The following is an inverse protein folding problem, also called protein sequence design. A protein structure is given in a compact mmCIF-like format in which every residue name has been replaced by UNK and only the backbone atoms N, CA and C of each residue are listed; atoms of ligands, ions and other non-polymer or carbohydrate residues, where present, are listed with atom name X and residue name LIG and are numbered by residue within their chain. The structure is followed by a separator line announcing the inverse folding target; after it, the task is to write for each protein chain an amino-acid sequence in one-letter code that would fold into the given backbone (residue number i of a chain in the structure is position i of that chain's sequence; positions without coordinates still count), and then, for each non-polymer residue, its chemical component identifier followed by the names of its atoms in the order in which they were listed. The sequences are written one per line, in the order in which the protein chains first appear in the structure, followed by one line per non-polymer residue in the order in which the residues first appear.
data_IF_350696194242
#
_entry.id   IF_350696194242
#
_cell.length_a   1.000
_cell.length_b   1.000
_cell.length_c   1.000
_cell.angle_alpha   90.00
_cell.angle_beta   90.00
_cell.angle_gamma   90.00
#
_symmetry.space_group_name_H-M   'P 1'
#
loop_
_entity.id
_entity.type
_entity.pdbx_description
1 polymer ?
#
# COMPACT_ATOMS: atom_id res chain seq x y z
N UNK A 1 -13.10 -60.22 -34.82
CA UNK A 1 -12.23 -61.06 -33.91
C UNK A 1 -11.85 -60.81 -33.14
N UNK A 2 -11.49 -60.63 -30.93
CA UNK A 2 -12.29 -60.84 -30.38
C UNK A 2 -11.94 -60.83 -28.82
N UNK A 3 -12.31 -60.23 -28.14
CA UNK A 3 -12.27 -60.16 -26.65
C UNK A 3 -10.89 -60.66 -25.83
N UNK A 4 -10.48 -60.55 -25.16
CA UNK A 4 -10.76 -60.53 -23.84
C UNK A 4 -9.64 -59.56 -22.71
N UNK A 5 -10.25 -58.44 -22.33
CA UNK A 5 -10.68 -58.33 -20.77
C UNK A 5 -10.05 -59.33 -19.37
N UNK A 6 -8.85 -58.09 -19.22
CA UNK A 6 -8.25 -58.11 -17.46
C UNK A 6 -8.96 -57.12 -16.60
N UNK A 7 -9.36 -57.21 -15.35
CA UNK A 7 -10.23 -56.74 -14.45
C UNK A 7 -9.20 -56.29 -13.21
N UNK A 8 -8.70 -55.77 -12.82
CA UNK A 8 -8.61 -55.11 -11.08
C UNK A 8 -8.96 -53.99 -10.75
N UNK A 9 -9.36 -53.50 -9.83
CA UNK A 9 -10.34 -52.87 -9.22
C UNK A 9 -9.05 -51.57 -8.30
N UNK A 10 -9.52 -50.75 -8.06
CA UNK A 10 -9.32 -49.03 -7.95
C UNK A 10 -8.89 -48.65 -5.91
N UNK A 11 -8.01 -48.71 -5.35
CA UNK A 11 -7.37 -48.22 -4.35
C UNK A 11 -7.77 -46.94 -4.12
N UNK A 12 -9.10 -46.70 -3.29
CA UNK A 12 -8.96 -46.05 -2.05
C UNK A 12 -9.01 -43.87 -2.26
N UNK A 13 -10.30 -43.78 -1.44
CA UNK A 13 -10.57 -42.48 -1.14
C UNK A 13 -9.55 -41.88 0.28
N UNK A 14 -9.04 -40.83 -0.72
CA UNK A 14 -8.39 -39.13 0.56
C UNK A 14 -9.26 -38.31 0.52
N UNK A 15 -10.36 -38.13 1.81
CA UNK A 15 -10.72 -37.18 1.53
C UNK A 15 -9.91 -35.52 1.69
N UNK A 16 -10.17 -34.92 1.05
CA UNK A 16 -9.74 -33.61 1.00
C UNK A 16 -10.90 -32.75 1.85
N UNK A 17 -11.02 -32.14 2.54
CA UNK A 17 -12.07 -31.50 3.56
C UNK A 17 -11.83 -30.22 2.60
N UNK A 18 -12.82 -29.55 2.37
CA UNK A 18 -12.44 -27.74 2.59
C UNK A 18 -12.55 -27.05 3.53
N UNK A 19 -11.99 -25.75 3.22
CA UNK A 19 -11.62 -24.83 4.50
C UNK A 19 -12.94 -24.62 5.47
N UNK A 20 -13.24 -25.31 6.68
CA UNK A 20 -14.21 -24.62 7.44
C UNK A 20 -14.48 -22.78 7.86
N UNK A 21 -15.63 -22.49 6.37
CA UNK A 21 -16.10 -21.45 6.39
C UNK A 21 -16.79 -20.83 7.38
N UNK A 22 -16.23 -20.74 8.66
CA UNK A 22 -17.03 -20.14 10.19
C UNK A 22 -18.00 -19.60 9.73
N UNK A 23 -19.40 -19.69 9.00
CA UNK A 23 -20.01 -18.76 9.18
C UNK A 23 -20.97 -18.47 10.56
N UNK A 24 -20.29 -17.31 11.02
CA UNK A 24 -20.97 -16.74 12.73
C UNK A 24 -22.23 -16.02 12.14
N UNK A 25 -23.30 -16.18 11.87
CA UNK A 25 -24.69 -15.81 11.97
C UNK A 25 -25.27 -15.10 13.16
N UNK A 26 -25.03 -14.05 12.94
CA UNK A 26 -25.68 -12.98 14.54
C UNK A 26 -26.75 -12.26 13.91
N UNK A 27 -27.87 -12.61 14.01
CA UNK A 27 -28.90 -11.83 13.66
C UNK A 27 -29.76 -11.45 14.62
N UNK A 28 -29.25 -9.98 14.61
CA UNK A 28 -31.03 -8.51 14.96
C UNK A 28 -32.07 -8.47 13.97
N UNK A 29 -33.19 -8.84 14.22
CA UNK A 29 -34.54 -8.65 14.01
C UNK A 29 -34.54 -7.57 12.78
N UNK A 30 -35.78 -8.03 12.25
CA UNK A 30 -35.78 -6.50 10.87
C UNK A 30 -36.46 -5.74 11.03
N UNK A 31 -35.83 -4.48 11.44
CA UNK A 31 -36.36 -2.70 10.94
C UNK A 31 -35.32 -2.59 10.55
N UNK A 32 -36.74 -1.99 8.87
CA UNK A 32 -35.41 -1.32 7.72
C UNK A 32 -34.91 -0.13 7.82
N UNK A 33 -33.40 -0.81 7.58
CA UNK A 33 -32.50 0.48 6.84
C UNK A 33 -32.06 -0.06 5.43
N UNK A 34 -32.23 0.58 4.48
CA UNK A 34 -31.45 -0.30 3.20
C UNK A 34 -29.80 -0.17 3.59
N UNK A 35 -29.47 -1.26 4.29
CA UNK A 35 -28.00 -1.55 4.10
C UNK A 35 -27.27 -1.27 2.88
N UNK A 36 -26.71 -0.01 2.45
CA UNK A 36 -25.19 -0.11 1.46
C UNK A 36 -24.50 -0.95 1.99
N UNK A 37 -24.79 -2.05 0.65
CA UNK A 37 -23.94 -3.43 0.73
C UNK A 37 -23.07 -3.07 0.36
N UNK A 38 -21.57 -3.14 0.26
CA UNK A 38 -20.19 -2.88 -0.26
C UNK A 38 -20.16 -4.14 -0.70
N UNK A 39 -19.80 -4.64 -2.03
CA UNK A 39 -19.53 -5.99 -2.52
C UNK A 39 -18.01 -6.44 -2.00
N UNK A 40 -17.31 -7.22 -1.11
CA UNK A 40 -15.77 -6.86 -0.99
C UNK A 40 -15.71 -8.40 -1.38
N UNK A 41 -16.18 -9.19 -2.00
CA UNK A 41 -16.19 -10.71 -2.65
C UNK A 41 -15.13 -10.89 -3.29
N UNK A 42 -14.71 -9.14 -4.16
CA UNK A 42 -14.01 -9.36 -5.10
C UNK A 42 -12.91 -8.37 -5.34
N UNK A 43 -12.74 -8.07 -3.55
CA UNK A 43 -11.70 -6.74 -3.51
C UNK A 43 -10.28 -6.85 -3.63
N UNK A 44 -9.47 -6.24 -4.39
CA UNK A 44 -7.93 -6.62 -4.33
C UNK A 44 -7.68 -7.21 -2.90
N UNK A 45 -6.42 -7.85 -1.95
CA UNK A 45 -6.10 -7.46 -1.09
C UNK A 45 -4.72 -6.79 -1.25
N UNK A 46 -4.68 -6.07 -0.09
CA UNK A 46 -3.66 -4.88 0.16
C UNK A 46 -2.28 -5.91 0.56
N UNK A 47 -1.48 -6.45 -0.20
CA UNK A 47 -0.42 -6.72 -0.25
C UNK A 47 0.91 -6.12 0.76
N UNK A 48 1.68 -6.86 1.28
CA UNK A 48 2.89 -5.92 2.56
C UNK A 48 2.85 -4.43 1.85
N UNK A 49 3.58 -3.55 2.45
CA UNK A 49 4.29 -2.41 2.07
C UNK A 49 5.28 -2.76 1.24
N UNK A 50 6.03 -1.97 0.61
CA UNK A 50 7.57 -1.65 0.01
C UNK A 50 7.33 -1.72 -1.58
N UNK A 51 8.94 -2.29 -2.27
CA UNK A 51 8.81 -1.80 -3.70
C UNK A 51 7.83 -2.65 -4.33
N UNK A 52 7.48 -3.83 -3.74
CA UNK A 52 6.31 -4.65 -4.83
C UNK A 52 4.84 -5.02 -4.69
N UNK A 53 4.54 -3.45 -3.60
CA UNK A 53 3.20 -3.32 -3.01
C UNK A 53 2.00 -2.81 -4.15
N UNK A 54 0.91 -3.52 -4.17
CA UNK A 54 -0.38 -3.28 -4.94
C UNK A 54 -0.88 -2.13 -4.46
N UNK A 55 -0.53 -0.87 -3.40
CA UNK A 55 -0.89 -0.16 -3.03
C UNK A 55 -1.92 0.96 -3.91
N UNK A 56 -1.24 1.37 -5.10
CA UNK A 56 -1.76 2.46 -6.27
C UNK A 56 -2.86 1.73 -6.46
N UNK A 57 -2.88 0.45 -7.23
CA UNK A 57 -3.87 0.20 -7.90
C UNK A 57 -5.23 -0.16 -6.85
N UNK A 58 -4.38 -0.88 -5.30
CA UNK A 58 -5.94 -1.23 -4.32
C UNK A 58 -6.57 0.32 -3.86
N UNK A 59 -5.76 1.06 -4.08
CA UNK A 59 -6.40 2.43 -3.66
C UNK A 59 -7.11 3.05 -4.41
N UNK A 60 -6.83 2.85 -5.84
CA UNK A 60 -7.47 3.69 -6.88
C UNK A 60 -9.27 2.67 -7.19
N UNK A 61 -9.25 0.99 -6.92
CA UNK A 61 -10.24 0.66 -6.75
C UNK A 61 -11.07 0.44 -5.72
N UNK A 62 -10.48 0.32 -4.37
CA UNK A 62 -11.51 0.88 -3.06
C UNK A 62 -11.64 1.88 -2.85
N UNK A 63 -10.90 3.15 -3.49
CA UNK A 63 -11.53 4.52 -3.28
C UNK A 63 -13.35 4.51 -4.57
N UNK A 64 -12.82 3.57 -5.34
CA UNK A 64 -14.04 3.96 -6.28
C UNK A 64 -15.29 3.17 -6.39
N UNK A 65 -15.28 1.86 -5.33
CA UNK A 65 -16.29 1.06 -4.55
C UNK A 65 -17.03 1.75 -3.42
N UNK A 66 -16.06 2.64 -2.53
CA UNK A 66 -16.56 3.57 -2.11
C UNK A 66 -17.17 4.79 -1.97
N UNK A 67 -16.45 5.14 -3.55
CA UNK A 67 -17.52 6.14 -3.93
C UNK A 67 -18.78 5.79 -4.46
N UNK A 68 -19.00 4.39 -4.70
CA UNK A 68 -20.14 3.91 -5.58
C UNK A 68 -20.73 3.78 -4.22
N UNK A 69 -20.99 2.73 -3.21
CA UNK A 69 -21.16 2.65 -1.93
C UNK A 69 -21.63 4.43 -1.56
N UNK A 70 -21.49 5.47 -1.69
CA UNK A 70 -21.37 6.57 -0.97
C UNK A 70 -20.88 7.07 0.06
N UNK A 71 -20.25 6.26 0.27
CA UNK A 71 -19.68 5.99 2.07
C UNK A 71 -17.73 6.97 1.53
N UNK A 72 -17.29 7.23 0.59
CA UNK A 72 -16.11 7.37 0.25
C UNK A 72 -15.98 8.88 1.55
N UNK A 73 -16.69 9.55 1.93
CA UNK A 73 -16.68 10.91 2.47
C UNK A 73 -16.04 10.81 3.73
N UNK A 74 -16.61 9.42 4.52
CA UNK A 74 -15.76 8.77 5.56
C UNK A 74 -14.08 8.79 5.33
N UNK A 75 -13.56 8.47 4.78
CA UNK A 75 -12.29 8.88 4.46
C UNK A 75 -11.27 9.65 4.73
N UNK A 76 -12.23 11.04 4.80
CA UNK A 76 -11.74 12.23 4.73
C UNK A 76 -11.92 12.63 6.31
N UNK A 77 -11.13 13.14 7.29
CA UNK A 77 -11.43 13.68 8.67
C UNK A 77 -12.88 14.73 8.24
N UNK A 78 -13.92 14.43 9.06
CA UNK A 78 -14.45 15.65 9.12
C UNK A 78 -15.14 15.97 10.43
N UNK A 79 -15.21 17.34 10.84
CA UNK A 79 -16.01 17.91 12.09
C UNK A 79 -17.05 17.17 12.39
N UNK A 80 -17.30 16.83 13.86
CA UNK A 80 -18.22 16.13 14.51
C UNK A 80 -19.10 17.32 14.22
N UNK A 81 -19.60 18.03 14.17
CA UNK A 81 -20.78 19.09 13.87
C UNK A 81 -21.04 19.04 12.50
N UNK A 82 -20.58 18.77 11.58
CA UNK A 82 -20.40 18.61 9.77
C UNK A 82 -21.04 17.03 9.56
N UNK A 83 -21.02 15.75 10.50
CA UNK A 83 -21.30 14.86 10.48
C UNK A 83 -22.61 14.64 9.93
N UNK A 84 -23.07 13.67 8.71
CA UNK A 84 -24.55 13.29 8.73
C UNK A 84 -25.00 12.19 9.88
N UNK A 85 -26.26 12.17 10.12
CA UNK A 85 -26.72 11.32 10.70
C UNK A 85 -26.18 9.97 10.28
N UNK A 86 -25.54 9.40 9.26
CA UNK A 86 -25.58 8.06 9.01
C UNK A 86 -23.92 7.92 9.07
N UNK A 87 -23.37 8.69 9.31
CA UNK A 87 -21.70 9.24 9.55
C UNK A 87 -21.66 7.97 9.88
N UNK A 88 -21.44 7.65 11.29
CA UNK A 88 -21.07 6.78 12.30
C UNK A 88 -21.41 5.12 11.50
N UNK A 89 -22.59 4.76 10.91
CA UNK A 89 -22.66 3.75 10.27
C UNK A 89 -21.72 3.49 9.71
N UNK A 90 -21.61 4.76 8.17
CA UNK A 90 -20.77 4.69 6.91
C UNK A 90 -19.76 4.50 7.57
N UNK A 91 -19.31 5.21 8.61
CA UNK A 91 -17.71 5.03 8.96
C UNK A 91 -17.33 3.45 9.11
N UNK A 92 -18.22 3.13 10.23
CA UNK A 92 -17.71 1.06 11.12
C UNK A 92 -18.16 0.06 9.58
N UNK A 93 -18.75 0.74 8.58
CA UNK A 93 -18.81 -0.06 7.27
C UNK A 93 -17.60 0.24 6.64
N UNK A 94 -16.97 1.37 6.13
CA UNK A 94 -16.08 1.60 6.03
C UNK A 94 -14.95 0.84 6.63
N UNK A 95 -14.64 1.04 7.11
CA UNK A 95 -13.77 0.36 8.53
C UNK A 95 -13.77 -1.22 8.67
N UNK A 96 -14.61 -1.89 8.08
CA UNK A 96 -15.19 -3.00 8.30
C UNK A 96 -14.62 -3.77 7.13
N UNK A 97 -14.89 -2.83 5.64
CA UNK A 97 -14.22 -3.49 4.81
C UNK A 97 -12.90 -3.43 4.37
N UNK A 98 -12.19 -2.13 4.76
CA UNK A 98 -10.98 -2.15 5.04
C UNK A 98 -10.11 -3.07 5.83
N UNK A 99 -10.55 -3.65 7.35
CA UNK A 99 -10.29 -4.73 7.29
C UNK A 99 -10.04 -6.11 6.61
N UNK A 100 -11.60 -6.34 6.07
CA UNK A 100 -11.40 -7.33 5.12
C UNK A 100 -10.13 -7.70 3.99
N UNK A 101 -10.19 -6.58 3.31
CA UNK A 101 -9.28 -6.21 2.10
C UNK A 101 -7.74 -5.86 2.26
N UNK A 102 -7.40 -6.10 3.60
CA UNK A 102 -5.88 -5.98 4.23
C UNK A 102 -5.49 -7.52 4.44
N UNK A 103 -3.88 -7.71 3.82
CA UNK A 103 -3.55 -8.74 4.48
C UNK A 103 -2.98 -8.95 5.92
N UNK A 104 -3.22 -9.80 6.77
CA UNK A 104 -3.53 -9.83 8.42
C UNK A 104 -2.05 -9.67 8.46
N UNK A 105 -1.19 -10.45 8.24
CA UNK A 105 0.07 -10.79 8.51
C UNK A 105 0.87 -9.15 8.29
N UNK A 106 0.86 -8.44 7.05
CA UNK A 106 1.70 -7.52 6.89
C UNK A 106 0.95 -6.07 7.28
N UNK A 107 -0.40 -6.11 7.34
CA UNK A 107 -1.32 -4.90 7.24
C UNK A 107 -1.36 -4.17 8.57
N UNK A 108 -2.23 -5.35 9.45
CA UNK A 108 -3.17 -4.69 10.66
C UNK A 108 -2.26 -4.40 11.52
N UNK A 109 -1.26 -4.37 11.63
CA UNK A 109 -0.33 -3.86 12.43
C UNK A 109 -0.40 -2.37 12.23
N UNK A 110 -0.42 -1.42 11.33
CA UNK A 110 -0.75 -0.61 11.07
C UNK A 110 -2.02 0.40 11.49
N UNK A 111 -3.25 -0.56 11.67
CA UNK A 111 -4.47 -0.02 11.65
C UNK A 111 -4.86 -0.48 13.49
N UNK A 112 -3.88 -1.01 14.11
CA UNK A 112 -4.39 -1.69 15.59
C UNK A 112 -4.72 -0.16 16.32
N UNK A 113 -5.70 0.04 16.95
CA UNK A 113 -6.43 0.79 18.08
C UNK A 113 -6.41 1.90 17.19
N UNK A 114 -6.93 2.00 15.64
CA UNK A 114 -7.63 3.05 14.95
C UNK A 114 -9.35 2.44 15.18
N UNK A 115 -9.94 3.78 15.23
CA UNK A 115 -11.59 3.67 15.42
C UNK A 115 -12.11 4.41 13.80
N UNK A 116 -11.26 5.12 13.77
CA UNK A 116 -12.23 5.98 12.01
C UNK A 116 -11.36 5.02 10.78
N UNK A 117 -12.53 5.23 9.96
CA UNK A 117 -12.12 4.64 8.77
C UNK A 117 -11.12 5.95 8.13
N UNK A 118 -10.87 7.13 8.16
CA UNK A 118 -10.05 7.90 8.08
C UNK A 118 -8.83 7.88 8.54
N UNK A 119 -8.73 7.48 9.85
CA UNK A 119 -7.34 7.51 10.50
C UNK A 119 -6.70 5.70 9.75
N UNK A 120 -7.52 5.02 9.42
CA UNK A 120 -7.27 3.27 8.70
C UNK A 120 -6.10 3.73 7.80
N UNK A 121 -7.04 5.12 7.10
CA UNK A 121 -7.14 4.87 5.41
C UNK A 121 -5.69 5.45 5.63
N UNK A 122 -5.51 6.79 6.42
CA UNK A 122 -4.15 7.84 6.48
C UNK A 122 -2.79 6.64 7.08
N UNK A 123 -3.17 5.39 8.07
CA UNK A 123 -2.14 5.39 7.94
C UNK A 123 -1.89 4.15 7.04
N UNK A 124 -2.73 3.58 6.09
CA UNK A 124 -2.34 3.05 5.40
C UNK A 124 -1.53 3.39 3.98
N UNK A 125 -1.97 4.89 3.99
CA UNK A 125 -1.42 5.70 2.91
C UNK A 125 -0.08 5.87 3.20
N UNK A 126 0.60 6.03 4.66
CA UNK A 126 1.71 6.37 5.49
C UNK A 126 2.75 5.44 5.35
N UNK A 127 1.96 3.94 5.50
CA UNK A 127 2.78 2.97 5.39
C UNK A 127 3.42 2.53 3.96
N UNK A 128 2.52 2.88 2.94
CA UNK A 128 2.80 2.13 1.52
C UNK A 128 3.33 3.19 1.12
N UNK A 129 2.78 4.62 1.47
CA UNK A 129 3.74 5.43 0.59
C UNK A 129 4.37 6.23 1.05
N UNK A 130 6.00 5.95 0.87
CA UNK A 130 7.20 6.31 1.77
C UNK A 130 7.46 8.22 1.08
N UNK A 131 6.34 9.36 1.81
CA UNK A 131 6.44 10.54 1.31
C UNK A 131 7.78 11.58 2.38
N UNK A 132 8.81 10.45 2.89
CA UNK A 132 10.14 10.94 3.76
C UNK A 132 10.94 11.90 2.51
N UNK A 133 11.78 12.58 2.50
CA UNK A 133 12.68 12.86 1.62
C UNK A 133 14.08 11.71 1.05
N UNK A 134 13.55 10.96 2.07
CA UNK A 134 14.83 9.39 2.10
C UNK A 134 13.80 8.63 0.82
N UNK A 135 12.28 8.56 0.82
CA UNK A 135 11.77 7.71 0.31
C UNK A 135 11.70 8.68 -1.44
N UNK A 136 11.50 9.53 -1.79
CA UNK A 136 11.76 10.59 -2.54
C UNK A 136 13.37 9.94 -3.33
N UNK A 137 13.71 10.40 -2.79
CA UNK A 137 15.53 10.40 -2.63
C UNK A 137 15.69 8.76 -3.18
N UNK A 138 15.37 7.97 -2.78
CA UNK A 138 15.30 6.66 -3.00
C UNK A 138 14.48 6.16 -4.48
N UNK A 139 13.65 6.57 -5.06
CA UNK A 139 12.97 6.56 -6.10
C UNK A 139 13.33 7.01 -7.32
N UNK A 140 14.22 8.32 -7.04
CA UNK A 140 14.51 9.03 -8.13
C UNK A 140 15.97 8.13 -8.68
N UNK A 141 16.97 7.80 -7.38
CA UNK A 141 17.85 7.12 -7.57
C UNK A 141 17.79 5.40 -8.34
N UNK A 142 16.70 4.83 -7.91
CA UNK A 142 16.19 3.68 -8.57
C UNK A 142 15.94 4.02 -9.76
N UNK A 143 15.14 5.17 -10.36
CA UNK A 143 15.59 5.67 -11.92
C UNK A 143 16.23 5.85 -12.76
N UNK A 144 17.41 6.48 -12.11
CA UNK A 144 18.63 7.32 -12.78
C UNK A 144 19.86 6.39 -12.90
N UNK A 145 19.52 4.93 -12.31
CA UNK A 145 20.95 4.21 -11.64
C UNK A 145 20.54 3.06 -12.56
N UNK A 146 19.18 2.68 -12.53
CA UNK A 146 19.15 1.51 -13.19
C UNK A 146 19.59 0.88 -14.62
N UNK A 147 20.34 -0.17 -14.77
CA UNK A 147 20.61 -0.59 -15.93
C UNK A 147 20.39 -1.74 -16.32
N UNK A 148 20.33 -1.92 -17.74
CA UNK A 148 19.52 -3.20 -18.00
C UNK A 148 20.57 -4.21 -17.82
N UNK A 149 20.17 -5.30 -17.19
CA UNK A 149 20.55 -6.68 -16.57
C UNK A 149 20.48 -7.00 -17.80
N UNK A 150 21.38 -8.42 -18.40
CA UNK A 150 21.04 -8.99 -19.55
C UNK A 150 20.59 -8.73 -21.22
N UNK A 151 19.60 -9.14 -21.65
CA UNK A 151 19.06 -8.81 -22.66
C UNK A 151 17.82 -8.83 -23.03
N UNK A 152 16.94 -9.06 -22.02
CA UNK A 152 15.89 -8.81 -21.92
C UNK A 152 14.99 -6.55 -21.77
N UNK A 153 15.00 -6.62 -22.57
CA UNK A 153 14.53 -4.98 -22.67
C UNK A 153 13.15 -4.47 -22.43
N UNK A 154 12.29 -5.58 -22.46
CA UNK A 154 11.02 -5.33 -21.99
C UNK A 154 10.71 -5.41 -20.71
N UNK A 155 11.26 -6.06 -19.75
CA UNK A 155 11.71 -6.56 -18.33
C UNK A 155 12.12 -5.21 -17.81
N UNK A 156 13.41 -4.53 -18.47
CA UNK A 156 13.50 -3.22 -18.34
C UNK A 156 12.78 -2.10 -18.05
N UNK A 157 12.40 -1.74 -19.38
CA UNK A 157 11.41 -0.79 -19.33
C UNK A 157 10.35 -0.70 -18.65
N UNK A 158 9.52 -2.00 -18.44
CA UNK A 158 9.03 -2.35 -17.15
C UNK A 158 9.01 -1.96 -15.80
N UNK A 159 10.30 -1.88 -15.45
CA UNK A 159 10.82 -1.90 -14.40
C UNK A 159 11.21 -0.30 -14.28
N UNK A 160 11.68 0.27 -15.26
CA UNK A 160 11.42 1.92 -15.11
C UNK A 160 10.23 2.70 -15.79
N UNK A 161 9.28 1.82 -15.46
CA UNK A 161 7.58 2.46 -15.38
C UNK A 161 7.17 2.41 -14.63
N UNK A 162 7.69 1.17 -13.38
CA UNK A 162 7.25 0.90 -12.03
C UNK A 162 7.93 1.96 -10.96
N UNK A 163 9.25 2.48 -11.23
CA UNK A 163 10.47 3.21 -10.43
C UNK A 163 9.20 4.72 -10.60
N UNK A 164 9.09 4.57 -12.05
CA UNK A 164 8.40 6.21 -12.62
C UNK A 164 7.13 6.46 -11.97
N UNK A 165 6.19 5.45 -11.71
CA UNK A 165 5.01 5.72 -10.98
C UNK A 165 5.05 5.50 -9.73
N UNK A 166 6.30 4.91 -9.38
CA UNK A 166 6.35 5.67 -7.61
C UNK A 166 6.85 6.82 -7.22
N UNK A 167 7.51 7.58 -8.10
CA UNK A 167 8.13 8.46 -8.01
C UNK A 167 6.70 9.42 -8.30
N UNK A 168 6.22 9.14 -9.03
CA UNK A 168 5.02 9.99 -9.59
C UNK A 168 4.39 10.26 -8.67
N UNK A 169 4.14 9.34 -7.53
CA UNK A 169 2.77 9.04 -6.75
C UNK A 169 3.09 10.04 -5.50
N UNK A 170 4.58 10.32 -5.48
CA UNK A 170 5.32 11.22 -4.42
C UNK A 170 5.19 13.07 -4.88
N UNK A 171 4.88 12.90 -5.94
CA UNK A 171 5.14 14.54 -6.48
C UNK A 171 4.00 14.91 -6.87
N UNK A 172 3.35 16.08 -6.14
CA UNK A 172 2.04 16.58 -5.86
C UNK A 172 2.39 18.44 -6.35
N UNK A 173 1.37 19.07 -7.11
CA UNK A 173 1.49 20.27 -7.01
C UNK A 173 1.85 21.34 -5.93
N UNK A 174 1.56 20.89 -4.91
CA UNK A 174 1.91 21.43 -3.33
C UNK A 174 3.34 21.42 -3.24
N UNK A 175 4.01 20.15 -3.62
CA UNK A 175 5.32 19.44 -2.95
C UNK A 175 5.78 18.87 -4.39
N UNK A 176 6.32 19.76 -5.92
CA UNK A 176 6.45 19.77 -6.86
C UNK A 176 8.20 18.65 -6.36
N UNK A 177 8.58 17.74 -7.76
CA UNK A 177 10.06 17.71 -7.71
C UNK A 177 11.24 18.26 -8.16
N UNK A 178 12.26 18.67 -6.90
CA UNK A 178 13.05 20.05 -7.20
C UNK A 178 14.05 19.43 -8.03
N UNK A 179 14.70 20.82 -8.12
CA UNK A 179 16.65 20.72 -8.47
C UNK A 179 17.04 19.89 -7.77
N UNK A 180 17.08 20.12 -6.22
CA UNK A 180 17.84 19.98 -5.08
C UNK A 180 17.04 18.44 -4.63
N UNK A 181 15.59 18.32 -4.59
CA UNK A 181 15.73 16.27 -4.65
C UNK A 181 16.51 15.56 -5.67
N UNK A 182 16.78 16.45 -6.94
CA UNK A 182 18.02 15.79 -7.65
C UNK A 182 19.43 15.68 -7.56
N UNK A 183 19.72 16.80 -6.91
CA UNK A 183 21.19 17.26 -6.35
C UNK A 183 21.50 16.31 -5.25
N UNK A 184 20.53 16.02 -3.98
CA UNK A 184 20.39 15.24 -2.74
C UNK A 184 20.37 13.80 -3.12
N UNK A 185 19.75 13.47 -4.10
CA UNK A 185 20.02 11.82 -5.31
C UNK A 185 21.42 11.86 -5.49
N UNK A 186 21.81 12.49 -6.32
CA UNK A 186 23.25 12.05 -6.99
C UNK A 186 24.12 12.50 -5.80
N UNK A 187 24.14 13.30 -4.92
CA UNK A 187 25.65 13.32 -3.74
C UNK A 187 25.38 11.85 -3.31
N UNK A 188 24.11 11.47 -2.84
CA UNK A 188 24.13 10.11 -1.93
C UNK A 188 24.10 9.26 -2.14
N UNK A 189 24.12 9.31 -4.29
CA UNK A 189 24.54 8.32 -4.89
C UNK A 189 26.20 8.52 -4.88
N UNK A 190 26.53 9.15 -4.75
CA UNK A 190 28.18 9.40 -5.09
C UNK A 190 29.27 9.19 -3.90
N UNK A 191 28.65 8.86 -2.71
CA UNK A 191 29.01 8.62 -1.03
C UNK A 191 29.35 6.89 -0.92
N UNK A 192 30.39 6.94 -0.20
CA UNK A 192 29.95 5.70 0.21
C UNK A 192 28.69 5.16 0.92
N UNK A 193 28.23 4.27 1.20
CA UNK A 193 27.45 3.33 1.62
C UNK A 193 27.36 3.59 3.52
N UNK A 194 28.51 3.87 3.90
CA UNK A 194 28.82 3.74 5.37
C UNK A 194 28.53 5.05 6.21
N UNK A 195 28.45 6.02 4.99
CA UNK A 195 28.06 7.44 5.25
C UNK A 195 26.73 7.93 5.52
N UNK A 196 25.83 7.01 5.02
CA UNK A 196 24.35 7.32 4.80
C UNK A 196 23.82 7.36 6.26
N UNK A 197 24.35 6.47 7.24
CA UNK A 197 23.97 6.87 8.84
C UNK A 197 24.04 7.90 9.69
N UNK A 198 24.75 8.66 9.12
CA UNK A 198 24.92 10.43 9.59
C UNK A 198 23.73 11.31 8.80
N UNK A 199 23.04 10.24 7.42
CA UNK A 199 21.69 11.75 7.63
C UNK A 199 20.46 11.01 7.60
N UNK A 200 20.86 9.30 7.76
CA UNK A 200 19.55 8.55 8.45
C UNK A 200 18.23 9.08 9.12
N UNK A 201 18.46 9.79 9.87
CA UNK A 201 17.48 10.38 10.93
C UNK A 201 17.07 12.11 10.06
N UNK A 202 17.74 12.31 9.49
CA UNK A 202 16.88 13.73 7.90
C UNK A 202 16.26 12.64 6.86
N UNK A 203 16.92 11.54 6.51
CA UNK A 203 15.61 11.13 5.51
C UNK A 203 14.44 10.34 5.90
N UNK A 204 14.61 10.31 7.19
CA UNK A 204 12.92 9.84 7.60
C UNK A 204 12.05 10.93 7.43
N UNK A 205 12.44 12.21 7.85
CA UNK A 205 11.62 13.66 7.73
C UNK A 205 10.97 13.97 6.34
N UNK A 206 9.96 14.94 6.10
CA UNK A 206 9.44 15.07 5.28
C UNK A 206 10.12 16.20 5.15
N UNK A 207 10.52 16.79 3.65
CA UNK A 207 11.07 18.11 3.18
C UNK A 207 12.11 18.65 3.90
N UNK A 208 13.35 17.63 3.81
CA UNK A 208 14.46 18.26 4.41
C UNK A 208 15.32 19.02 3.48
N UNK A 209 15.87 19.87 3.46
CA UNK A 209 16.51 21.29 2.78
C UNK A 209 17.77 20.48 2.51
N UNK A 210 18.47 20.91 1.22
CA UNK A 210 19.60 20.14 0.80
C UNK A 210 20.95 21.03 1.64
N UNK A 211 20.82 21.74 2.16
CA UNK A 211 22.16 22.80 3.15
C UNK A 211 21.84 21.86 4.75
N UNK A 212 20.98 20.98 4.68
CA UNK A 212 20.91 20.41 5.90
C UNK A 212 21.37 18.88 5.95
N UNK A 213 21.64 18.22 5.16
CA UNK A 213 22.17 17.12 4.43
C UNK A 213 23.71 17.35 3.97
N UNK A 214 23.61 18.43 3.01
CA UNK A 214 24.86 18.83 3.44
C UNK A 214 26.27 19.00 4.67
N UNK A 215 25.09 20.20 5.13
CA UNK A 215 26.29 20.28 6.36
C UNK A 215 26.04 18.86 7.49
N UNK A 216 24.79 18.11 7.74
CA UNK A 216 25.40 16.60 8.17
C UNK A 216 26.86 15.74 7.58
N UNK A 217 26.57 15.64 6.52
CA UNK A 217 27.75 15.07 5.87
C UNK A 217 29.78 15.82 5.96
N UNK A 218 29.17 16.93 5.91
CA UNK A 218 30.71 17.86 6.68
C UNK A 218 30.85 17.95 7.60
N UNK A 219 30.32 17.51 8.71
CA UNK A 219 30.08 17.25 10.18
C UNK A 219 31.11 16.18 10.38
N UNK A 220 30.43 15.07 9.59
CA UNK A 220 30.73 13.76 10.03
C UNK A 220 32.51 13.83 9.07
N UNK A 221 32.41 14.35 8.29
CA UNK A 221 34.11 14.05 7.17
C UNK A 221 35.55 15.03 8.48
N UNK A 222 34.67 15.78 9.58
CA UNK A 222 35.67 16.36 10.43
C UNK A 222 35.99 15.75 11.69
N UNK A 223 35.48 14.23 11.69
CA UNK A 223 35.33 13.42 13.17
C UNK A 223 36.64 12.64 12.64
#
# INVERSE_FOLDING_TARGET
MSNEQEEENPPTNLNKDPPTHLNVDLNPNPMSTSTSRVPTARLPILKAPGPDTNYLDWQMVVSQVFKTAKIKYVLTKTDVKLRPATWEDDDDLACSVIMQIVDPDSNLRYLRGLENASDMWDALYRAHQDCSTGGQIYWIRKLVIARMEGNDMNTHINTLAKFHERLNSLVTPEKPLTPDDVHNAALLSSIPPDWIHCVSGLMNQEGVRTETIVQALKNEAKD
#
